data_IF_981541072192
#
_entry.id   IF_981541072192
#
_cell.length_a   1.000
_cell.length_b   1.000
_cell.length_c   1.000
_cell.angle_alpha   90.00
_cell.angle_beta   90.00
_cell.angle_gamma   90.00
#
_symmetry.space_group_name_H-M   'P 1'
#
loop_
_entity.id
_entity.type
_entity.pdbx_description
1 polymer ?
#
# COMPACT_ATOMS: atom_id res chain seq x y z
N UNK A 1 -9.76 5.47 15.48
CA UNK A 1 -9.05 4.00 16.60
C UNK A 1 -9.51 2.91 16.17
N UNK A 2 -11.24 3.24 16.96
CA UNK A 2 -11.92 2.11 17.68
C UNK A 2 -12.23 1.57 16.29
N UNK A 3 -12.98 1.56 15.20
CA UNK A 3 -13.44 1.03 13.96
C UNK A 3 -11.94 0.37 13.22
N UNK A 4 -10.82 0.93 13.56
CA UNK A 4 -9.69 0.41 12.50
C UNK A 4 -9.39 -0.80 13.81
N UNK A 5 -9.12 -1.28 15.02
CA UNK A 5 -9.14 -2.00 15.91
C UNK A 5 -9.75 -3.24 15.97
N UNK A 6 -10.94 -3.12 15.98
CA UNK A 6 -12.10 -3.90 15.35
C UNK A 6 -11.73 -4.69 14.13
N UNK A 7 -11.55 -3.58 13.00
CA UNK A 7 -11.32 -4.16 11.32
C UNK A 7 -9.87 -5.01 11.88
N UNK A 8 -9.06 -4.53 12.07
CA UNK A 8 -7.86 -5.48 12.42
C UNK A 8 -8.14 -6.86 13.30
N UNK A 9 -9.12 -6.86 14.48
CA UNK A 9 -9.45 -8.22 15.14
C UNK A 9 -9.81 -9.10 13.91
N UNK A 10 -11.04 -8.41 13.07
CA UNK A 10 -11.39 -9.36 12.09
C UNK A 10 -10.93 -9.76 10.91
N UNK A 11 -9.96 -8.89 10.55
CA UNK A 11 -9.09 -9.46 9.63
C UNK A 11 -7.88 -10.79 10.23
N UNK A 12 -7.70 -10.37 11.48
CA UNK A 12 -6.60 -11.12 12.17
C UNK A 12 -8.10 -12.75 12.39
N UNK A 13 -8.87 -12.71 12.93
CA UNK A 13 -9.53 -13.45 13.09
C UNK A 13 -10.32 -14.58 11.50
N UNK A 14 -10.00 -13.55 10.41
CA UNK A 14 -10.14 -14.34 9.04
C UNK A 14 -8.95 -15.12 8.85
N UNK A 15 -7.81 -14.51 8.69
CA UNK A 15 -6.82 -14.84 8.51
C UNK A 15 -6.68 -16.37 9.42
N UNK A 16 -6.87 -16.62 10.54
CA UNK A 16 -6.45 -18.04 11.52
C UNK A 16 -7.78 -18.80 10.85
N UNK A 17 -8.93 -18.67 10.54
CA UNK A 17 -9.35 -19.49 9.89
C UNK A 17 -9.31 -19.85 8.10
N UNK A 18 -8.31 -18.51 7.50
CA UNK A 18 -7.90 -18.95 6.58
C UNK A 18 -6.56 -19.82 6.57
N UNK A 19 -6.08 -19.70 7.77
CA UNK A 19 -4.38 -20.91 8.06
C UNK A 19 -5.10 -22.29 8.48
N UNK A 20 -6.16 -22.70 8.66
CA UNK A 20 -6.69 -23.62 9.09
C UNK A 20 -7.29 -24.29 8.01
N UNK A 21 -7.89 -23.76 7.32
CA UNK A 21 -8.55 -23.77 6.01
C UNK A 21 -7.57 -24.49 4.71
N UNK A 22 -6.46 -23.42 4.72
CA UNK A 22 -4.91 -23.70 4.29
C UNK A 22 -4.24 -25.64 4.85
N UNK A 23 -4.15 -25.36 6.20
CA UNK A 23 -3.34 -26.23 6.73
C UNK A 23 -4.24 -27.87 5.72
N UNK A 24 -5.59 -27.44 6.10
CA UNK A 24 -6.48 -28.89 6.00
C UNK A 24 -6.54 -29.21 4.10
N UNK A 25 -6.55 -27.80 3.73
CA UNK A 25 -6.73 -28.66 2.15
C UNK A 25 -5.37 -28.85 1.44
N UNK A 26 -3.89 -28.35 1.80
CA UNK A 26 -2.71 -28.70 1.63
C UNK A 26 -2.40 -30.25 2.22
N UNK A 27 -3.29 -30.73 3.36
CA UNK A 27 -3.04 -31.88 3.80
C UNK A 27 -4.12 -33.03 3.61
N UNK A 28 -5.09 -32.91 2.84
CA UNK A 28 -6.36 -33.12 2.88
C UNK A 28 -6.59 -34.75 2.71
N UNK A 29 -5.51 -35.46 2.27
CA UNK A 29 -5.42 -36.68 1.88
C UNK A 29 -4.55 -37.44 3.71
N UNK A 30 -4.15 -36.67 4.39
CA UNK A 30 -3.92 -36.91 5.84
C UNK A 30 -5.39 -36.97 6.55
N UNK A 31 -5.73 -35.83 6.51
CA UNK A 31 -7.10 -35.51 7.34
C UNK A 31 -8.17 -36.30 6.86
N UNK A 32 -8.56 -36.74 5.87
CA UNK A 32 -9.57 -38.12 5.80
C UNK A 32 -8.63 -39.39 5.83
N UNK A 33 -7.89 -39.72 5.85
CA UNK A 33 -6.71 -40.70 6.57
C UNK A 33 -7.43 -40.94 7.88
N UNK A 34 -7.31 -40.16 8.49
CA UNK A 34 -7.41 -39.78 10.30
C UNK A 34 -8.79 -39.40 10.73
N UNK A 35 -9.69 -39.83 9.27
CA UNK A 35 -11.09 -39.12 9.52
C UNK A 35 -11.73 -37.72 10.48
N UNK A 36 -10.48 -37.19 10.21
CA UNK A 36 -10.88 -35.77 10.88
C UNK A 36 -11.39 -34.77 10.53
N UNK A 37 -12.01 -34.61 9.45
CA UNK A 37 -13.10 -34.24 8.85
C UNK A 37 -13.78 -33.05 10.04
N UNK A 38 -14.89 -33.85 10.78
CA UNK A 38 -15.22 -33.14 11.68
C UNK A 38 -14.60 -32.46 12.80
N UNK A 39 -13.60 -32.94 13.06
CA UNK A 39 -12.84 -32.00 13.57
C UNK A 39 -12.53 -30.78 13.31
N UNK A 40 -11.84 -30.98 11.99
CA UNK A 40 -11.60 -29.69 11.13
C UNK A 40 -12.40 -28.56 11.46
N UNK A 41 -13.70 -29.19 10.94
CA UNK A 41 -14.81 -28.08 10.65
C UNK A 41 -15.46 -27.03 11.75
N UNK A 42 -15.12 -27.76 12.76
CA UNK A 42 -15.20 -27.53 14.31
C UNK A 42 -14.41 -26.36 14.63
N UNK A 43 -13.41 -26.77 14.41
CA UNK A 43 -12.02 -25.91 14.55
C UNK A 43 -12.35 -24.57 13.81
N UNK A 44 -12.47 -24.82 11.88
CA UNK A 44 -13.15 -23.83 11.28
C UNK A 44 -13.78 -22.86 11.77
N UNK A 45 -15.13 -23.29 12.30
CA UNK A 45 -16.50 -22.70 12.57
C UNK A 45 -16.19 -21.84 14.15
N UNK A 46 -15.63 -22.41 14.97
CA UNK A 46 -14.96 -21.40 16.14
C UNK A 46 -14.46 -20.31 15.61
N UNK A 47 -13.34 -20.72 15.16
CA UNK A 47 -12.85 -19.11 14.69
C UNK A 47 -14.13 -18.27 13.78
N UNK A 48 -14.34 -18.56 13.34
CA UNK A 48 -15.69 -17.93 12.55
C UNK A 48 -16.58 -17.16 13.35
N UNK A 49 -17.15 -17.68 14.28
CA UNK A 49 -18.52 -17.39 15.07
C UNK A 49 -17.99 -16.48 15.86
N UNK A 50 -16.94 -16.36 16.44
CA UNK A 50 -15.68 -15.14 17.19
C UNK A 50 -15.97 -13.81 16.47
N UNK A 51 -16.06 -14.02 15.00
CA UNK A 51 -15.81 -12.67 14.30
C UNK A 51 -17.00 -12.45 13.35
N UNK A 52 -18.40 -13.65 13.73
CA UNK A 52 -19.66 -13.15 13.21
C UNK A 52 -20.32 -12.43 13.68
N UNK A 53 -20.23 -12.63 15.51
CA UNK A 53 -21.10 -12.08 16.52
C UNK A 53 -20.60 -10.25 16.55
N UNK A 54 -19.39 -10.22 16.28
CA UNK A 54 -18.57 -8.76 16.02
C UNK A 54 -19.19 -7.64 14.65
N UNK A 55 -19.31 -8.80 14.00
CA UNK A 55 -19.42 -8.24 12.06
C UNK A 55 -21.43 -8.08 12.56
N UNK A 56 -22.10 -8.47 13.64
CA UNK A 56 -23.40 -8.95 13.14
C UNK A 56 -23.82 -7.18 14.18
N UNK A 57 -22.50 -7.07 15.31
CA UNK A 57 -23.58 -5.91 16.26
C UNK A 57 -22.89 -4.67 14.93
N UNK A 58 -21.70 -4.55 14.46
CA UNK A 58 -21.30 -3.55 14.08
C UNK A 58 -22.10 -3.22 12.40
N UNK A 59 -22.78 -4.39 11.99
CA UNK A 59 -23.60 -4.09 10.61
C UNK A 59 -25.03 -3.48 11.42
N UNK A 60 -25.49 -3.88 12.78
CA UNK A 60 -26.57 -3.08 13.69
C UNK A 60 -25.98 -1.77 14.16
N UNK A 61 -25.16 -1.15 13.98
CA UNK A 61 -24.33 -0.37 14.27
C UNK A 61 -24.42 0.85 13.05
N UNK A 62 -24.42 0.47 12.24
CA UNK A 62 -23.73 0.95 10.86
C UNK A 62 -25.09 1.38 10.56
N UNK A 63 -25.90 0.26 10.84
CA UNK A 63 -27.57 0.61 9.97
C UNK A 63 -28.25 1.53 11.26
N UNK A 64 -28.07 1.76 12.18
CA UNK A 64 -28.48 2.91 12.88
C UNK A 64 -28.06 4.20 12.84
N UNK A 65 -26.86 4.32 12.35
CA UNK A 65 -25.78 5.54 11.61
C UNK A 65 -26.49 6.32 10.78
N UNK A 66 -26.62 5.12 9.74
CA UNK A 66 -27.13 5.31 8.08
C UNK A 66 -28.48 5.89 8.47
N UNK A 67 -29.31 5.10 9.25
CA UNK A 67 -31.29 5.80 9.42
C UNK A 67 -30.96 6.62 9.90
N UNK A 68 -30.15 7.22 11.08
CA UNK A 68 -30.01 8.81 11.68
C UNK A 68 -29.63 9.56 10.96
N UNK A 69 -28.50 9.40 9.90
CA UNK A 69 -28.05 10.35 9.12
C UNK A 69 -29.38 10.39 8.08
N UNK A 70 -29.95 9.05 7.51
CA UNK A 70 -30.82 9.82 6.78
C UNK A 70 -32.44 10.87 7.31
N UNK A 71 -32.30 10.47 8.76
CA UNK A 71 -33.82 11.23 9.37
C UNK A 71 -33.45 12.55 9.90
N UNK A 72 -31.89 13.32 10.00
CA UNK A 72 -31.52 14.02 10.22
C UNK A 72 -31.55 15.13 8.52
N UNK A 73 -31.33 14.18 7.72
CA UNK A 73 -31.45 15.24 6.47
C UNK A 73 -32.73 15.30 5.69
N UNK A 74 -33.88 13.83 5.88
CA UNK A 74 -35.34 14.45 5.94
C UNK A 74 -35.56 15.84 6.94
N UNK A 75 -35.88 15.74 8.04
CA UNK A 75 -35.73 16.54 8.73
C UNK A 75 -35.55 18.02 8.49
N UNK A 76 -34.24 18.16 8.13
CA UNK A 76 -33.64 19.72 7.16
C UNK A 76 -34.57 19.66 6.36
N UNK A 77 -34.55 19.10 5.40
CA UNK A 77 -35.62 19.23 4.31
C UNK A 77 -37.32 19.46 4.64
N UNK A 78 -37.55 18.65 5.45
CA UNK A 78 -38.84 19.54 5.70
C UNK A 78 -38.80 20.51 6.46
N UNK A 79 -37.75 21.02 7.62
CA UNK A 79 -37.50 22.59 8.25
C UNK A 79 -37.67 23.54 7.60
N UNK A 80 -36.85 23.21 6.12
CA UNK A 80 -36.37 23.97 4.85
C UNK A 80 -37.64 24.71 4.51
N UNK A 81 -38.46 23.36 3.56
CA UNK A 81 -39.63 23.46 3.20
C UNK A 81 -40.80 24.05 3.85
N UNK A 82 -40.62 23.85 5.19
CA UNK A 82 -41.77 24.64 6.38
C UNK A 82 -41.63 26.41 6.47
N UNK A 83 -40.34 26.82 6.93
CA UNK A 83 -39.94 27.66 7.21
C UNK A 83 -40.10 28.55 5.53
N UNK A 84 -39.72 28.30 4.45
CA UNK A 84 -40.59 28.47 3.28
C UNK A 84 -41.81 28.89 2.58
N UNK A 85 -42.08 27.86 3.46
CA UNK A 85 -44.02 28.17 2.75
C UNK A 85 -44.36 29.32 4.04
N UNK A 86 -43.90 29.15 5.18
CA UNK A 86 -44.12 30.56 5.86
C UNK A 86 -43.76 31.80 5.63
N UNK A 87 -42.66 31.95 5.05
CA UNK A 87 -42.35 32.69 4.40
C UNK A 87 -42.96 33.47 3.02
N UNK A 88 -43.79 32.41 2.33
CA UNK A 88 -44.42 33.02 0.96
C UNK A 88 -45.86 33.21 1.83
N UNK A 89 -46.16 33.10 3.00
CA UNK A 89 -47.70 33.09 3.88
C UNK A 89 -47.78 34.42 4.11
N UNK A 90 -45.98 35.39 4.57
CA UNK A 90 -46.18 36.29 4.93
C UNK A 90 -45.89 37.41 3.34
N UNK A 91 -46.72 37.54 2.71
CA UNK A 91 -46.79 38.04 0.96
C UNK A 91 -46.71 39.80 1.62
N UNK A 92 -46.78 40.26 2.81
CA UNK A 92 -46.52 41.32 2.64
C UNK A 92 -44.88 42.14 3.11
N UNK A 93 -43.87 41.39 3.28
CA UNK A 93 -42.89 41.88 2.81
C UNK A 93 -41.72 40.73 1.76
N UNK A 94 -42.33 39.60 1.16
CA UNK A 94 -41.13 39.09 0.24
C UNK A 94 -42.52 38.65 -1.05
N UNK A 95 -41.36 39.29 -2.35
CA UNK A 95 -42.49 38.07 -3.18
C UNK A 95 -41.61 36.83 -3.65
N UNK A 96 -41.82 35.84 -2.69
CA UNK A 96 -41.46 34.69 -3.11
C UNK A 96 -42.47 33.15 -3.68
N UNK A 97 -41.95 32.61 -4.52
CA UNK A 97 -42.61 32.00 -5.45
C UNK A 97 -42.23 30.89 -4.78
N UNK A 98 -43.28 29.73 -4.97
CA UNK A 98 -42.94 28.29 -4.54
C UNK A 98 -41.91 27.80 -5.16
N UNK A 99 -41.47 27.52 -6.63
CA UNK A 99 -39.65 27.81 -7.33
C UNK A 99 -38.91 28.02 -6.79
N UNK A 100 -38.56 29.19 -5.93
CA UNK A 100 -37.48 29.98 -5.58
C UNK A 100 -36.89 29.06 -4.03
N UNK A 101 -38.04 28.61 -3.01
CA UNK A 101 -37.63 27.90 -1.87
C UNK A 101 -37.90 26.35 -2.61
N UNK A 102 -37.93 26.10 -3.73
CA UNK A 102 -37.60 24.44 -3.77
C UNK A 102 -36.48 24.69 -4.16
N UNK A 103 -36.09 25.76 -5.21
CA UNK A 103 -34.83 25.48 -6.12
C UNK A 103 -33.58 25.59 -4.70
N UNK A 104 -33.96 26.82 -3.80
CA UNK A 104 -32.98 26.85 -2.60
C UNK A 104 -32.94 26.04 -2.30
N UNK A 105 -34.04 25.30 -1.36
CA UNK A 105 -33.90 24.08 -0.41
C UNK A 105 -33.35 22.98 -0.85
N UNK A 106 -33.32 22.78 -2.33
CA UNK A 106 -32.58 21.44 -2.88
C UNK A 106 -31.18 22.26 -3.67
N UNK A 107 -30.68 22.84 -3.69
CA UNK A 107 -29.65 23.42 -4.23
C UNK A 107 -28.52 23.24 -3.03
N UNK A 108 -28.76 24.18 -1.95
CA UNK A 108 -28.07 24.07 -0.39
C UNK A 108 -27.98 22.63 0.30
N UNK A 109 -29.25 21.78 0.14
CA UNK A 109 -29.17 20.29 0.52
C UNK A 109 -28.69 19.83 -0.43
N UNK A 110 -28.30 19.33 -1.30
CA UNK A 110 -27.58 18.68 -2.54
C UNK A 110 -25.95 18.96 -2.39
N UNK A 111 -25.68 20.33 -2.55
CA UNK A 111 -24.27 21.16 -2.17
C UNK A 111 -23.66 20.70 -1.07
N UNK A 112 -24.31 20.83 0.40
CA UNK A 112 -23.75 20.08 1.47
C UNK A 112 -23.66 18.55 1.17
N UNK A 113 -24.64 17.61 0.73
CA UNK A 113 -23.96 16.59 0.59
C UNK A 113 -22.31 16.44 -0.53
N UNK A 114 -22.39 17.20 -1.87
CA UNK A 114 -21.28 17.14 -2.29
C UNK A 114 -19.93 17.85 -1.77
N UNK A 115 -19.97 18.99 -1.04
CA UNK A 115 -18.87 18.99 0.07
C UNK A 115 -18.86 17.71 0.89
N UNK A 116 -19.41 17.15 1.33
CA UNK A 116 -19.18 15.64 1.77
C UNK A 116 -18.31 15.05 1.12
N UNK A 117 -18.53 14.74 0.23
CA UNK A 117 -17.95 13.76 -0.81
C UNK A 117 -16.92 14.00 -1.16
N UNK A 118 -15.99 15.39 -0.58
CA UNK A 118 -14.70 16.00 -0.68
C UNK A 118 -13.45 14.92 -0.17
N UNK A 119 -14.08 14.91 1.09
CA UNK A 119 -13.07 13.90 2.23
C UNK A 119 -12.32 12.74 1.05
N UNK A 120 -12.84 11.86 0.56
CA UNK A 120 -12.29 10.43 -0.36
C UNK A 120 -11.26 11.00 -1.00
N UNK A 121 -11.50 12.31 -2.17
CA UNK A 121 -10.24 12.93 -2.67
C UNK A 121 -8.95 13.31 -1.26
N UNK A 122 -9.40 13.88 -1.20
CA UNK A 122 -8.35 14.44 0.00
C UNK A 122 -7.57 13.36 0.57
N UNK A 123 -8.47 12.45 1.17
CA UNK A 123 -7.42 11.28 1.22
C UNK A 123 -6.66 10.65 0.12
N UNK A 124 -7.38 10.09 -1.20
CA UNK A 124 -6.46 9.81 -2.27
C UNK A 124 -5.33 10.60 -2.44
N UNK A 125 -5.27 11.94 -2.37
CA UNK A 125 -4.15 12.77 -2.84
C UNK A 125 -3.46 12.80 -1.54
N UNK A 126 -3.47 12.51 -0.20
CA UNK A 126 -2.40 12.05 0.68
C UNK A 126 -1.63 10.59 0.35
N UNK A 127 -2.37 9.84 0.05
CA UNK A 127 -1.78 8.71 -0.19
C UNK A 127 -0.80 8.96 -1.54
N UNK A 128 -1.72 9.73 -2.56
CA UNK A 128 -0.46 9.45 -3.46
C UNK A 128 0.90 10.03 -3.46
N UNK A 129 0.40 11.71 -2.83
CA UNK A 129 1.51 12.16 -2.27
C UNK A 129 2.58 11.27 -1.39
N UNK A 130 1.88 10.52 -0.45
CA UNK A 130 2.87 9.28 0.28
C UNK A 130 4.04 8.49 -0.89
N UNK A 131 3.44 7.59 -2.14
CA UNK A 131 3.65 6.85 -2.94
C UNK A 131 4.14 7.59 -3.61
N UNK A 132 3.86 8.60 -4.31
CA UNK A 132 5.32 9.53 -4.99
C UNK A 132 7.01 9.68 -4.28
N UNK A 133 6.59 10.07 -3.08
CA UNK A 133 7.57 10.03 -2.38
C UNK A 133 8.68 9.03 -2.89
N UNK A 134 8.65 7.93 -2.27
CA UNK A 134 9.33 6.45 -2.42
C UNK A 134 9.61 6.66 -4.13
N UNK A 135 8.64 6.56 -5.11
CA UNK A 135 9.09 7.03 -6.51
C UNK A 135 10.24 7.97 -6.83
N UNK A 136 10.37 9.06 -6.33
CA UNK A 136 11.26 10.31 -5.97
C UNK A 136 12.61 9.77 -5.92
N UNK A 137 12.27 9.23 -4.48
CA UNK A 137 13.26 8.25 -3.82
C UNK A 137 14.39 8.20 -4.93
N UNK A 138 13.71 6.95 -5.82
CA UNK A 138 14.39 6.38 -6.42
C UNK A 138 15.02 6.53 -7.36
N UNK A 139 14.45 8.04 -8.14
CA UNK A 139 14.93 9.06 -9.03
C UNK A 139 15.83 9.43 -8.66
N UNK A 140 16.10 10.26 -7.39
CA UNK A 140 17.11 11.14 -6.82
C UNK A 140 17.76 9.91 -6.94
N UNK A 141 18.16 8.69 -6.49
CA UNK A 141 19.41 7.64 -5.59
C UNK A 141 19.60 7.77 -7.15
N UNK A 142 19.20 7.13 -8.03
CA UNK A 142 19.39 6.96 -9.61
C UNK A 142 20.27 8.25 -10.30
N UNK A 143 19.86 9.20 -9.81
CA UNK A 143 20.52 10.62 -10.41
C UNK A 143 21.88 11.15 -9.51
N UNK A 144 22.10 10.02 -8.25
CA UNK A 144 23.04 10.84 -7.25
C UNK A 144 24.38 10.02 -7.82
N UNK A 145 23.46 8.65 -8.20
CA UNK A 145 24.66 7.57 -8.14
C UNK A 145 25.40 7.81 -9.68
N UNK A 146 25.02 8.13 -10.51
CA UNK A 146 25.02 8.45 -12.20
C UNK A 146 25.90 10.04 -12.22
N UNK A 147 25.95 10.94 -10.73
CA UNK A 147 26.60 12.33 -10.44
C UNK A 147 28.24 11.72 -10.23
N UNK A 148 28.33 10.87 -9.11
CA UNK A 148 29.33 10.23 -8.53
C UNK A 148 30.09 9.38 -9.12
N UNK A 149 29.52 8.61 -10.29
CA UNK A 149 30.16 8.09 -11.30
C UNK A 149 30.70 9.52 -11.78
N UNK A 150 32.04 9.92 -12.17
CA UNK A 150 32.51 10.71 -13.39
C UNK A 150 32.58 10.10 -14.46
N UNK A 151 31.41 9.64 -15.27
CA UNK A 151 30.97 9.08 -16.04
C UNK A 151 30.08 9.53 -16.54
N UNK A 152 29.91 10.56 -17.25
CA UNK A 152 28.96 11.45 -18.02
C UNK A 152 28.60 10.31 -19.29
N UNK A 153 27.54 9.78 -19.12
CA UNK A 153 27.10 8.84 -20.03
C UNK A 153 27.60 9.45 -21.72
N UNK A 154 27.01 10.74 -21.94
CA UNK A 154 26.81 11.65 -23.01
C UNK A 154 28.55 11.41 -23.77
N UNK A 155 29.61 11.24 -22.71
CA UNK A 155 31.20 11.21 -22.94
C UNK A 155 31.41 9.89 -23.73
N UNK A 156 30.33 8.66 -23.41
CA UNK A 156 30.28 7.28 -23.72
C UNK A 156 30.11 7.09 -25.34
N UNK A 157 29.33 8.24 -25.58
CA UNK A 157 28.80 8.39 -27.23
C UNK A 157 29.32 9.17 -28.23
N UNK A 158 29.95 10.41 -27.40
CA UNK A 158 30.91 11.52 -28.21
C UNK A 158 32.21 10.92 -28.03
N UNK A 159 32.50 9.56 -28.69
CA UNK A 159 33.89 9.33 -29.43
C UNK A 159 34.61 10.72 -30.16
N UNK A 160 34.76 11.58 -29.13
CA UNK A 160 35.79 12.81 -29.80
C UNK A 160 36.55 13.41 -29.15
N UNK A 161 37.89 13.06 -28.37
CA UNK A 161 39.02 14.03 -27.52
C UNK A 161 39.14 13.33 -25.95
N UNK A 162 38.72 12.98 -25.78
CA UNK A 162 39.26 12.08 -23.92
C UNK A 162 39.37 11.31 -24.48
N UNK A 163 38.97 10.25 -25.10
CA UNK A 163 38.93 8.58 -24.91
C UNK A 163 40.54 8.29 -25.87
N UNK A 164 41.56 9.07 -25.75
CA UNK A 164 43.24 8.75 -26.32
C UNK A 164 44.28 8.78 -25.47
N UNK A 165 43.84 8.01 -23.89
CA UNK A 165 44.89 7.42 -23.10
C UNK A 165 45.07 5.98 -23.49
N UNK A 166 45.76 6.00 -24.67
CA UNK A 166 46.42 4.30 -24.68
C UNK A 166 46.41 3.83 -23.15
N UNK A 167 46.22 3.19 -22.01
CA UNK A 167 46.08 2.33 -21.38
C UNK A 167 46.57 1.40 -22.23
N UNK A 168 47.85 0.77 -22.75
CA UNK A 168 48.96 -0.31 -22.33
C UNK A 168 48.53 -1.56 -21.26
N UNK A 169 47.00 -1.85 -21.49
CA UNK A 169 46.38 -3.25 -20.89
C UNK A 169 47.57 -4.17 -20.80
N UNK A 170 48.61 -4.14 -19.16
CA UNK A 170 49.54 -4.90 -19.33
C UNK A 170 48.28 -6.91 -18.35
N UNK A 171 48.22 -7.45 -19.82
CA UNK A 171 47.35 -8.76 -19.12
C UNK A 171 47.56 -9.73 -17.69
N UNK A 172 47.85 -8.97 -16.87
CA UNK A 172 48.42 -9.70 -15.41
C UNK A 172 47.16 -9.01 -14.52
N UNK A 173 46.29 -10.08 -13.88
CA UNK A 173 45.41 -9.57 -13.09
C UNK A 173 45.78 -9.48 -11.64
N UNK A 174 45.86 -8.90 -10.76
CA UNK A 174 46.11 -8.67 -9.48
C UNK A 174 45.04 -8.33 -8.29
N UNK A 175 44.63 -9.37 -7.61
CA UNK A 175 43.60 -9.04 -5.91
C UNK A 175 45.18 -8.88 -4.87
N UNK A 176 44.88 -7.50 -4.30
CA UNK A 176 45.58 -8.22 -3.35
C UNK A 176 44.84 -7.37 -1.97
N UNK A 177 44.81 -7.95 -0.76
CA UNK A 177 44.37 -8.28 0.29
C UNK A 177 42.41 -7.87 0.35
N UNK A 178 41.99 -8.62 -0.57
CA UNK A 178 40.59 -8.24 -0.81
C UNK A 178 39.64 -8.75 0.20
N UNK A 179 38.72 -7.90 0.94
CA UNK A 179 37.80 -8.34 1.51
C UNK A 179 36.60 -8.10 0.90
N UNK A 180 35.57 -9.09 1.44
CA UNK A 180 34.19 -8.64 0.57
C UNK A 180 33.11 -9.49 1.04
N UNK A 181 31.84 -8.97 1.57
CA UNK A 181 30.66 -9.08 2.15
C UNK A 181 29.46 -8.68 0.88
N UNK A 182 28.14 -9.49 0.40
CA UNK A 182 27.44 -8.70 -0.39
C UNK A 182 26.68 -7.52 0.47
N UNK A 183 26.28 -6.75 0.20
CA UNK A 183 25.43 -5.68 0.37
C UNK A 183 24.51 -6.16 1.07
N UNK A 184 23.98 -6.93 1.21
CA UNK A 184 22.23 -7.66 1.55
C UNK A 184 23.03 -8.34 2.77
N UNK A 185 23.63 -8.89 2.93
CA UNK A 185 24.67 -9.94 4.13
C UNK A 185 25.56 -9.54 4.70
N UNK A 186 26.03 -8.29 5.03
CA UNK A 186 27.22 -8.09 5.31
C UNK A 186 27.74 -8.22 6.65
N UNK A 187 27.21 -9.05 7.37
CA UNK A 187 27.24 -9.92 8.57
C UNK A 187 28.19 -11.57 8.28
N UNK A 188 28.15 -11.38 6.71
CA UNK A 188 28.66 -13.29 6.32
C UNK A 188 29.70 -12.54 5.49
N UNK A 189 30.93 -12.40 5.96
CA UNK A 189 32.15 -11.94 5.00
C UNK A 189 32.36 -13.17 4.05
N UNK A 190 32.23 -13.00 2.68
CA UNK A 190 32.76 -14.00 1.67
C UNK A 190 33.83 -13.90 1.36
N UNK A 191 34.73 -12.94 0.88
CA UNK A 191 36.55 -12.88 0.72
C UNK A 191 37.07 -12.30 2.09
N UNK A 192 38.23 -12.94 2.57
CA UNK A 192 38.67 -12.60 3.98
C UNK A 192 40.10 -12.49 3.19
N UNK A 193 40.98 -10.92 3.19
CA UNK A 193 41.91 -11.32 3.13
C UNK A 193 42.76 -11.65 1.98
N UNK A 194 41.57 -12.05 0.59
CA UNK A 194 42.11 -12.72 -0.43
C UNK A 194 43.50 -11.96 -1.49
N UNK A 195 44.46 -12.63 -1.58
CA UNK A 195 45.43 -12.24 -1.94
C UNK A 195 45.64 -13.41 -3.46
N UNK A 196 45.74 -12.94 -4.81
CA UNK A 196 45.96 -13.67 -6.13
C UNK A 196 46.20 -12.89 -7.22
N UNK A 197 47.46 -13.82 -8.23
CA UNK A 197 47.76 -13.28 -8.82
C UNK A 197 47.45 -13.52 -10.26
N UNK A 198 47.10 -13.63 -11.70
CA UNK A 198 46.84 -14.29 -12.83
C UNK A 198 47.18 -13.78 -13.58
N UNK A 199 49.03 -14.37 -14.27
CA UNK A 199 49.84 -14.04 -14.95
C UNK A 199 48.89 -13.87 -16.46
N UNK A 200 49.72 -13.06 -17.58
CA UNK A 200 49.43 -12.72 -18.99
C UNK A 200 49.67 -14.07 -19.47
N UNK A 201 49.10 -14.71 -20.50
CA UNK A 201 48.88 -16.00 -20.56
C UNK A 201 48.59 -17.15 -20.25
N UNK A 202 48.59 -17.06 -18.91
CA UNK A 202 48.00 -18.39 -17.96
C UNK A 202 46.93 -18.55 -18.14
N UNK A 203 46.26 -19.76 -17.74
CA UNK A 203 45.17 -20.34 -17.15
C UNK A 203 44.75 -20.23 -15.66
N UNK A 204 44.37 -19.69 -15.16
CA UNK A 204 44.06 -19.58 -13.64
C UNK A 204 42.79 -20.53 -13.03
N UNK A 205 42.64 -21.19 -12.65
CA UNK A 205 41.32 -22.06 -11.81
C UNK A 205 41.27 -21.69 -10.09
N UNK A 206 40.25 -21.53 -10.24
CA UNK A 206 39.58 -21.54 -8.49
C UNK A 206 39.18 -22.46 -8.55
N UNK A 207 39.28 -23.17 -7.58
CA UNK A 207 38.54 -24.04 -6.64
C UNK A 207 38.36 -24.42 -5.25
N UNK A 208 37.51 -24.52 -4.81
CA UNK A 208 37.07 -24.69 -3.00
C UNK A 208 35.59 -25.47 -2.98
N UNK A 209 35.51 -25.46 -1.58
CA UNK A 209 34.07 -26.17 -1.17
C UNK A 209 33.42 -24.78 -1.26
N UNK A 210 31.68 -25.13 -1.54
CA UNK A 210 30.86 -24.10 -1.29
C UNK A 210 31.03 -23.55 -0.18
N UNK A 211 31.03 -21.71 -0.50
CA UNK A 211 31.45 -20.65 0.33
C UNK A 211 32.69 -20.12 0.70
N UNK A 212 33.71 -20.47 -0.09
CA UNK A 212 35.36 -20.02 0.02
C UNK A 212 35.93 -19.00 -0.45
#
# INVERSE_FOLDING_TARGET
>A
MLTARETVKELNSYSRAGEIAQEVFSSIRTVFSFNGSDYEKKRYEKELNTTQSSSIRKGVAYGLYVGWNNLIIHVIYAAGFMFGLLLMLDSGRYETTLSDVVIVVTIFAQGITFLGLIGPFLQSFTEARGAAIDVFRIIDEVQNETSESNINEDEIWNTNESANKVINITSQIRFDNVNFAYPNRKDVPILNNLTLTARAGETTALVGSSGC
#
